data_IF_568464724038
#
_entry.id   IF_568464724038
#
_cell.length_a   1.000
_cell.length_b   1.000
_cell.length_c   1.000
_cell.angle_alpha   90.00
_cell.angle_beta   90.00
_cell.angle_gamma   90.00
#
_symmetry.space_group_name_H-M   'P 1'
#
loop_
_entity.id
_entity.type
_entity.pdbx_description
1 polymer ?
#
# COMPACT_ATOMS: atom_id res chain seq x y z
N UNK A 1 -0.91 -0.13 -11.06
CA UNK A 1 -0.78 -1.74 -11.47
C UNK A 1 -0.08 -1.53 -12.86
N UNK A 2 1.20 -2.56 -12.81
CA UNK A 2 1.54 -2.41 -14.26
C UNK A 2 1.04 -3.61 -15.34
N UNK A 3 1.02 -3.53 -16.34
CA UNK A 3 1.40 -4.56 -17.61
C UNK A 3 2.32 -4.49 -18.23
N UNK A 4 3.56 -5.07 -18.00
CA UNK A 4 4.85 -5.73 -18.76
C UNK A 4 4.62 -5.96 -20.45
N UNK A 5 3.54 -6.06 -21.06
CA UNK A 5 3.20 -5.76 -22.03
C UNK A 5 2.54 -4.79 -23.07
N UNK A 6 2.05 -4.07 -21.51
CA UNK A 6 1.94 -2.42 -22.28
C UNK A 6 2.97 -2.11 -23.29
N UNK A 7 3.08 -1.61 -24.89
CA UNK A 7 3.86 -0.89 -25.06
C UNK A 7 4.25 0.39 -24.92
N UNK A 8 3.43 1.32 -23.84
CA UNK A 8 3.53 2.61 -23.44
C UNK A 8 3.84 2.38 -21.89
N UNK A 9 5.11 3.30 -21.73
CA UNK A 9 6.14 3.22 -20.43
C UNK A 9 4.68 4.77 -19.89
N UNK A 10 4.99 4.11 -18.59
CA UNK A 10 4.19 5.03 -17.60
C UNK A 10 5.17 6.16 -17.20
N UNK A 11 4.90 7.45 -16.97
CA UNK A 11 5.85 8.53 -16.44
C UNK A 11 5.29 8.93 -15.17
N UNK A 12 6.04 9.72 -14.66
CA UNK A 12 5.80 10.74 -13.19
C UNK A 12 4.08 11.79 -13.33
N UNK A 13 4.11 12.32 -14.75
CA UNK A 13 2.97 13.09 -14.93
C UNK A 13 1.76 12.45 -15.21
N UNK A 14 1.75 10.59 -14.98
CA UNK A 14 0.57 9.68 -15.21
C UNK A 14 0.25 10.09 -13.64
N UNK A 15 0.49 10.22 -12.83
CA UNK A 15 0.26 10.40 -11.26
C UNK A 15 -0.14 11.61 -10.60
N UNK A 16 -1.34 11.33 -10.11
CA UNK A 16 -1.96 12.19 -9.30
C UNK A 16 -1.26 12.45 -7.62
N UNK A 17 -0.37 13.32 -7.03
CA UNK A 17 0.51 13.20 -6.47
C UNK A 17 -0.50 14.79 -4.94
N UNK A 18 -0.53 13.73 -3.90
CA UNK A 18 -0.96 14.50 -2.76
C UNK A 18 0.08 14.76 -1.64
N UNK A 19 0.09 15.54 -0.70
CA UNK A 19 1.45 15.92 -0.40
C UNK A 19 0.49 16.52 1.26
N UNK A 20 1.31 16.38 2.45
CA UNK A 20 0.45 16.65 3.69
C UNK A 20 -0.84 16.67 3.63
N UNK A 21 -1.74 17.92 4.38
CA UNK A 21 -3.09 17.59 4.30
C UNK A 21 -3.96 17.31 3.57
N UNK A 22 -3.66 18.12 2.07
CA UNK A 22 -4.56 17.74 1.27
C UNK A 22 -4.76 16.35 1.10
N UNK A 23 -3.75 15.41 1.69
CA UNK A 23 -3.99 13.80 1.33
C UNK A 23 -4.77 13.51 2.12
N UNK A 24 -4.78 14.11 3.62
CA UNK A 24 -5.62 13.48 4.70
C UNK A 24 -7.16 14.18 4.05
N UNK A 25 -7.20 15.13 3.15
CA UNK A 25 -8.47 15.94 3.59
C UNK A 25 -9.26 15.21 2.28
N UNK A 26 -8.60 15.25 1.08
CA UNK A 26 -8.90 14.31 0.20
C UNK A 26 -9.72 13.13 0.55
N UNK A 27 -8.86 11.74 1.26
CA UNK A 27 -9.58 10.91 1.82
C UNK A 27 -10.32 10.25 2.59
N UNK A 28 -10.41 11.50 3.30
CA UNK A 28 -11.61 11.37 3.89
C UNK A 28 -12.97 11.84 3.33
N UNK A 29 -12.79 12.00 1.75
CA UNK A 29 -13.87 11.77 0.82
C UNK A 29 -14.66 11.39 0.57
N UNK A 30 -13.76 10.13 0.43
CA UNK A 30 -13.52 9.04 -0.38
C UNK A 30 -13.74 7.71 -0.18
N UNK A 31 -14.59 6.58 -0.80
CA UNK A 31 -14.28 5.27 0.17
C UNK A 31 -13.36 4.61 -0.50
N UNK A 32 -12.14 4.73 -0.38
CA UNK A 32 -11.23 3.93 -0.64
C UNK A 32 -10.57 3.51 0.88
N UNK A 33 -9.41 2.71 0.67
CA UNK A 33 -8.43 2.44 1.96
C UNK A 33 -7.90 3.07 2.68
N UNK A 34 -7.74 4.23 2.03
CA UNK A 34 -6.57 5.09 3.13
C UNK A 34 -7.92 6.35 3.71
N UNK A 35 -8.95 6.14 2.82
CA UNK A 35 -10.60 7.20 3.99
C UNK A 35 -10.78 6.14 4.83
N UNK A 36 -10.86 4.68 4.72
CA UNK A 36 -11.11 3.47 5.64
C UNK A 36 -9.92 3.59 6.67
N UNK A 37 -8.94 3.31 6.50
CA UNK A 37 -8.08 3.72 7.66
C UNK A 37 -7.98 5.08 8.77
N UNK A 38 -8.36 5.90 7.97
CA UNK A 38 -8.58 7.12 8.47
C UNK A 38 -10.10 7.65 9.45
N UNK A 39 -10.91 6.19 9.27
CA UNK A 39 -11.91 6.35 9.44
C UNK A 39 -11.82 5.61 11.11
N UNK A 40 -10.68 5.12 11.40
CA UNK A 40 -10.59 4.41 12.11
C UNK A 40 -9.69 5.16 13.42
N UNK A 41 -8.43 5.49 12.71
CA UNK A 41 -7.79 6.66 13.54
C UNK A 41 -8.37 7.84 13.97
N UNK A 42 -9.06 8.74 12.94
CA UNK A 42 -10.03 9.84 13.61
C UNK A 42 -11.16 9.06 14.68
N UNK A 43 -11.45 8.08 15.05
CA UNK A 43 -12.36 7.75 15.87
C UNK A 43 -11.49 7.93 17.50
N UNK A 44 -10.57 8.18 17.60
CA UNK A 44 -9.50 8.07 18.81
C UNK A 44 -8.99 9.87 18.99
N UNK A 45 -9.29 9.90 19.79
CA UNK A 45 -8.46 11.55 20.14
C UNK A 45 -6.88 11.35 20.52
N UNK A 46 -6.71 10.71 20.73
CA UNK A 46 -5.23 9.41 21.39
C UNK A 46 -4.43 9.61 20.02
N UNK A 47 -4.79 9.50 18.51
CA UNK A 47 -4.36 9.66 17.81
C UNK A 47 -3.97 10.48 16.91
N UNK A 48 -2.47 11.34 16.34
CA UNK A 48 -2.53 11.85 15.48
C UNK A 48 -1.85 11.11 14.35
N UNK A 49 -2.92 11.59 13.31
CA UNK A 49 -1.98 11.33 11.53
C UNK A 49 -1.36 12.03 11.47
N UNK A 50 0.07 11.74 11.25
CA UNK A 50 0.94 12.82 10.20
C UNK A 50 0.54 11.90 8.70
N UNK A 51 0.35 13.18 7.59
CA UNK A 51 0.50 12.14 6.24
C UNK A 51 1.89 12.22 5.72
N UNK A 52 2.69 11.41 4.76
CA UNK A 52 3.32 11.58 3.84
C UNK A 52 3.08 11.66 2.53
N UNK A 53 3.12 11.17 1.63
CA UNK A 53 3.36 10.78 -0.06
C UNK A 53 2.31 10.16 -0.58
N UNK A 54 1.46 10.52 -1.53
CA UNK A 54 0.22 10.10 -2.19
C UNK A 54 0.51 9.86 -3.38
N UNK A 55 0.96 8.86 -4.53
CA UNK A 55 1.02 8.87 -5.76
C UNK A 55 0.06 7.53 -6.10
N UNK A 56 -0.83 8.45 -7.01
CA UNK A 56 -1.93 7.40 -7.58
C UNK A 56 -2.09 7.75 -9.05
N UNK A 57 -2.18 6.44 -9.56
CA UNK A 57 -2.86 6.80 -10.94
C UNK A 57 -3.78 6.05 -11.15
N UNK A 58 -4.95 6.38 -12.16
CA UNK A 58 -5.99 6.16 -12.22
C UNK A 58 -6.59 4.79 -12.98
N UNK A 59 -5.04 4.50 -13.80
CA UNK A 59 -5.34 3.04 -14.34
C UNK A 59 -4.24 2.31 -14.56
N UNK A 60 -4.55 1.27 -14.61
CA UNK A 60 -3.43 0.49 -14.83
C UNK A 60 -2.52 0.79 -16.07
N UNK A 61 -1.24 0.58 -15.80
CA UNK A 61 -0.12 1.53 -16.78
C UNK A 61 0.92 0.29 -17.27
N UNK A 62 1.86 0.83 -18.46
CA UNK A 62 2.97 0.13 -18.90
C UNK A 62 4.15 0.37 -18.02
N UNK A 63 5.20 -0.17 -18.27
CA UNK A 63 6.16 -0.42 -17.12
C UNK A 63 6.90 0.94 -16.44
N UNK A 64 6.65 1.68 -15.61
CA UNK A 64 7.47 2.76 -15.31
C UNK A 64 8.68 3.30 -15.71
N UNK A 65 8.46 4.10 -16.11
CA UNK A 65 10.53 4.29 -16.54
C UNK A 65 11.16 4.95 -15.43
N UNK A 66 12.21 4.50 -15.31
CA UNK A 66 13.17 4.66 -14.15
C UNK A 66 13.39 5.53 -13.63
N UNK A 67 13.73 6.92 -14.51
CA UNK A 67 13.86 7.71 -14.12
C UNK A 67 12.50 8.85 -13.25
N UNK A 68 11.16 8.26 -13.19
CA UNK A 68 10.02 8.48 -12.98
C UNK A 68 10.17 7.82 -11.56
N UNK A 69 9.66 6.26 -11.67
CA UNK A 69 10.52 5.84 -10.48
C UNK A 69 11.36 6.63 -9.51
N UNK A 70 12.34 6.38 -9.62
CA UNK A 70 12.84 7.21 -9.01
C UNK A 70 12.53 8.06 -8.12
N UNK A 71 12.10 9.27 -9.06
CA UNK A 71 11.65 10.80 -8.59
C UNK A 71 10.47 10.43 -7.39
N UNK A 72 9.61 9.50 -7.87
CA UNK A 72 8.05 9.14 -7.30
C UNK A 72 8.85 8.48 -5.64
N UNK A 73 9.93 7.84 -5.77
CA UNK A 73 10.80 6.92 -4.45
C UNK A 73 11.03 8.13 -3.47
N UNK A 74 12.42 8.97 -4.59
CA UNK A 74 13.12 9.79 -3.71
C UNK A 74 11.86 10.89 -2.83
N UNK A 75 11.05 11.51 -3.45
CA UNK A 75 9.65 12.33 -2.96
C UNK A 75 9.26 11.03 -1.43
N UNK A 76 8.98 10.57 -2.19
CA UNK A 76 8.16 9.28 -0.69
C UNK A 76 8.88 9.17 0.69
N UNK A 77 10.28 8.93 0.14
CA UNK A 77 11.44 8.68 1.47
C UNK A 77 11.68 9.77 1.85
N UNK A 78 11.65 11.11 1.15
CA UNK A 78 11.47 12.52 1.62
C UNK A 78 10.47 12.69 2.46
N UNK A 79 9.38 12.98 2.60
CA UNK A 79 8.23 13.03 2.98
C UNK A 79 8.24 11.71 4.37
N UNK A 80 8.79 10.56 4.39
CA UNK A 80 9.08 10.02 5.59
C UNK A 80 10.02 10.24 6.56
N UNK A 81 11.47 10.55 6.05
CA UNK A 81 12.65 11.54 6.43
C UNK A 81 12.10 12.60 7.38
N UNK A 82 11.21 13.42 6.69
CA UNK A 82 11.30 14.84 7.03
C UNK A 82 9.77 14.67 8.31
N UNK A 83 9.24 14.02 8.42
CA UNK A 83 8.35 13.67 9.58
C UNK A 83 8.32 13.18 10.90
N UNK A 84 7.90 14.00 11.92
CA UNK A 84 8.22 14.16 13.30
C UNK A 84 7.58 12.60 13.39
N UNK A 85 8.70 12.11 14.68
CA UNK A 85 8.42 10.85 15.16
C UNK A 85 7.27 10.19 15.35
N UNK A 86 7.19 9.64 14.75
CA UNK A 86 5.66 8.41 14.66
C UNK A 86 5.89 7.37 15.49
N UNK A 87 5.08 6.30 15.86
CA UNK A 87 4.90 5.51 17.00
C UNK A 87 4.37 3.97 15.97
N UNK A 88 3.79 4.26 14.72
CA UNK A 88 3.52 3.30 13.82
C UNK A 88 3.23 3.82 12.51
N UNK A 89 3.16 3.35 11.08
CA UNK A 89 3.11 3.17 9.89
C UNK A 89 1.86 2.45 9.24
N UNK A 90 0.85 2.94 8.27
CA UNK A 90 -0.14 2.94 7.36
C UNK A 90 0.73 3.27 6.29
N UNK A 91 0.91 1.75 5.08
CA UNK A 91 0.86 1.93 3.41
C UNK A 91 -0.46 1.82 3.07
N UNK A 92 -0.75 2.37 2.16
CA UNK A 92 -2.08 1.76 0.86
C UNK A 92 -1.19 1.70 -0.06
N UNK A 93 -1.16 0.34 -0.53
CA UNK A 93 -0.30 0.16 -1.60
C UNK A 93 -1.00 -0.86 -2.86
N UNK A 94 -0.80 -0.85 -3.97
CA UNK A 94 -1.01 -1.91 -5.06
C UNK A 94 -0.54 -3.11 -4.91
N UNK A 95 0.36 -3.02 -4.55
CA UNK A 95 1.30 -4.57 -4.57
C UNK A 95 1.54 -4.60 -6.31
N UNK A 96 1.60 -4.09 -7.37
CA UNK A 96 1.48 -4.84 -8.91
C UNK A 96 2.07 -3.60 -9.15
N UNK A 97 3.43 -2.49 -9.09
CA UNK A 97 3.80 -1.59 -9.72
C UNK A 97 5.13 -1.88 -9.91
N UNK A 98 5.36 -2.14 -11.08
CA UNK A 98 6.73 -2.62 -11.58
C UNK A 98 7.68 -1.84 -12.76
N UNK A 99 8.79 -1.15 -12.32
CA UNK A 99 9.65 0.34 -12.77
C UNK A 99 10.68 -1.06 -13.61
N UNK A 100 11.55 -0.49 -15.09
CA UNK A 100 12.37 -0.85 -15.85
C UNK A 100 13.63 -1.52 -14.99
N UNK A 101 14.00 -0.86 -13.75
CA UNK A 101 15.31 -2.18 -12.88
C UNK A 101 14.48 -2.29 -11.84
N UNK A 102 13.34 -1.94 -11.07
CA UNK A 102 12.64 -2.35 -9.82
C UNK A 102 11.58 -2.72 -10.21
N UNK A 103 11.59 -4.19 -9.92
CA UNK A 103 10.64 -4.88 -9.99
C UNK A 103 9.59 -5.18 -9.30
N UNK A 104 10.04 -4.67 -7.86
CA UNK A 104 9.42 -4.69 -6.45
C UNK A 104 9.42 -3.29 -6.06
N UNK A 105 8.61 -2.38 -6.51
CA UNK A 105 8.48 -1.21 -5.84
C UNK A 105 8.71 -0.88 -4.24
N UNK A 106 6.97 -1.68 -4.47
CA UNK A 106 6.53 -1.80 -2.83
C UNK A 106 7.66 -2.19 -1.70
N UNK A 107 8.11 -3.52 -2.25
CA UNK A 107 8.96 -3.97 -1.27
C UNK A 107 10.51 -3.28 -1.26
N UNK A 108 10.53 -2.63 -2.23
CA UNK A 108 11.59 -1.20 -1.96
C UNK A 108 11.49 -0.51 -1.36
N UNK A 109 10.46 -0.14 -1.63
CA UNK A 109 9.51 1.14 -0.62
C UNK A 109 10.06 0.64 1.39
N UNK A 110 9.03 -0.52 1.09
CA UNK A 110 9.18 -0.62 2.85
C UNK A 110 10.56 -0.96 2.84
N UNK A 111 11.84 -1.82 2.54
CA UNK A 111 12.94 -2.01 2.97
C UNK A 111 13.65 -0.91 3.00
N UNK A 112 13.56 0.43 2.48
CA UNK A 112 13.70 1.76 2.83
C UNK A 112 13.81 2.50 3.86
N UNK A 113 11.74 2.20 3.98
CA UNK A 113 11.46 2.73 5.07
C UNK A 113 11.96 2.08 6.61
N UNK A 114 11.74 0.95 6.57
CA UNK A 114 12.65 0.50 7.66
C UNK A 114 14.22 0.69 7.90
N UNK A 115 15.18 0.96 6.74
CA UNK A 115 16.02 1.73 7.66
C UNK A 115 16.14 3.10 7.87
N UNK A 116 15.58 3.70 7.70
CA UNK A 116 14.70 5.42 8.02
C UNK A 116 13.97 5.10 9.34
N UNK A 117 13.49 4.11 9.85
CA UNK A 117 12.18 4.27 11.26
C UNK A 117 12.87 3.33 11.85
N UNK A 118 13.34 2.23 11.71
CA UNK A 118 14.03 1.12 12.42
C UNK A 118 12.90 -0.31 12.51
N UNK A 119 13.79 -1.39 12.96
CA UNK A 119 12.31 -2.39 12.91
C UNK A 119 11.15 -2.40 14.42
N UNK A 120 11.47 -2.03 15.00
CA UNK A 120 10.40 -1.29 16.32
C UNK A 120 9.08 -0.94 15.73
N UNK A 121 8.89 0.04 14.79
CA UNK A 121 8.07 1.12 14.54
C UNK A 121 6.79 -0.16 14.03
N UNK A 122 6.08 -0.60 14.16
CA UNK A 122 4.74 -0.97 13.85
C UNK A 122 4.55 -0.87 12.24
N UNK A 123 4.42 -1.54 11.14
CA UNK A 123 3.93 -1.17 9.59
C UNK A 123 3.30 -1.87 9.18
N UNK A 124 2.12 -1.67 8.87
CA UNK A 124 1.00 -2.52 8.87
C UNK A 124 0.88 -1.85 6.90
N UNK A 125 0.31 -2.79 5.97
CA UNK A 125 0.17 -2.06 4.29
C UNK A 125 -1.09 -2.75 4.18
N UNK A 126 -2.47 -1.85 3.55
CA UNK A 126 -3.31 -2.48 2.93
C UNK A 126 -2.35 -2.56 1.66
N UNK A 127 -3.70 -3.67 1.05
CA UNK A 127 -2.66 -4.52 -0.36
C UNK A 127 -4.11 -4.83 -1.68
N UNK A 128 -3.65 -4.39 -2.80
CA UNK A 128 -5.05 -4.92 -3.75
C UNK A 128 -4.70 -6.70 -3.48
N UNK A 129 -6.17 -7.23 -4.07
CA UNK A 129 -5.83 -8.46 -3.87
C UNK A 129 -4.24 -9.40 -5.68
N UNK A 130 -4.79 -8.78 -6.49
CA UNK A 130 -4.06 -8.66 -7.74
C UNK A 130 -2.19 -8.32 -7.14
N UNK A 131 -1.92 -7.66 -5.74
CA UNK A 131 -0.78 -7.51 -5.72
C UNK A 131 -0.04 -8.85 -6.30
N UNK A 132 1.25 -8.50 -6.56
CA UNK A 132 2.85 -9.65 -6.58
C UNK A 132 3.33 -9.85 -5.46
N UNK A 133 2.73 -10.48 -4.06
CA UNK A 133 3.29 -10.29 -2.65
C UNK A 133 4.79 -11.13 -2.51
N UNK A 134 5.63 -10.16 -3.06
CA UNK A 134 7.05 -10.69 -2.91
C UNK A 134 7.15 -10.93 -1.13
N UNK A 135 8.72 -11.81 -1.09
CA UNK A 135 9.45 -11.91 0.40
C UNK A 135 9.98 -10.97 1.07
N UNK A 136 10.38 -9.58 0.03
CA UNK A 136 11.04 -8.33 0.28
C UNK A 136 9.76 -7.63 1.22
N UNK A 137 8.74 -7.78 0.25
CA UNK A 137 7.39 -7.07 1.36
C UNK A 137 7.18 -7.46 3.00
N UNK A 138 7.38 -9.05 2.65
CA UNK A 138 7.01 -9.55 3.91
C UNK A 138 7.72 -9.42 4.80
N UNK A 139 8.87 -9.58 4.52
CA UNK A 139 10.37 -9.20 5.31
C UNK A 139 9.85 -7.94 6.36
N UNK A 140 9.41 -6.85 5.57
CA UNK A 140 9.75 -5.28 6.06
C UNK A 140 8.25 -4.86 6.47
N UNK A 141 7.23 -5.73 6.49
CA UNK A 141 5.93 -5.40 7.14
C UNK A 141 5.28 -6.34 8.20
N UNK A 142 4.82 -5.91 9.68
CA UNK A 142 4.35 -6.23 10.38
C UNK A 142 2.99 -7.15 9.88
N UNK A 143 2.17 -6.62 9.43
CA UNK A 143 1.41 -7.69 8.32
C UNK A 143 0.98 -7.07 7.28
N UNK A 144 -0.09 -7.53 6.28
CA UNK A 144 -0.53 -7.04 4.93
C UNK A 144 -2.17 -7.56 5.19
N UNK A 145 -2.58 -6.43 4.62
CA UNK A 145 -4.18 -6.75 4.40
C UNK A 145 -4.29 -6.87 3.34
N UNK A 146 -4.87 -8.00 2.65
CA UNK A 146 -5.20 -7.61 1.03
C UNK A 146 -6.92 -7.35 1.21
N UNK A 147 -7.41 -7.16 -0.23
CA UNK A 147 -9.09 -7.12 -0.49
C UNK A 147 -9.17 -8.53 -0.55
N UNK A 148 -11.05 -8.77 -0.20
CA UNK A 148 -11.30 -9.89 -0.16
C UNK A 148 -12.34 -9.91 -1.37
N UNK A 149 -12.61 -9.07 -2.02
CA UNK A 149 -13.96 -8.91 -2.80
C UNK A 149 -12.52 -8.93 -4.47
N UNK A 150 -13.32 -9.16 -5.60
CA UNK A 150 -13.05 -8.80 -7.09
C UNK A 150 -14.78 -8.97 -7.17
N UNK A 151 -15.30 -7.93 -8.15
CA UNK A 151 -14.63 -6.79 -8.57
C UNK A 151 -14.56 -5.90 -6.71
N UNK A 152 -13.59 -4.92 -6.78
CA UNK A 152 -13.35 -4.78 -5.41
C UNK A 152 -14.41 -3.76 -5.10
N UNK A 153 -15.18 -4.58 -4.07
CA UNK A 153 -16.00 -3.21 -3.26
C UNK A 153 -15.70 -2.90 -2.04
N UNK A 154 -14.66 -3.74 -1.25
CA UNK A 154 -14.18 -3.92 0.00
C UNK A 154 -13.26 -2.23 0.24
N UNK A 155 -12.79 -2.15 -0.90
CA UNK A 155 -11.47 -0.79 -0.80
C UNK A 155 -11.83 -0.29 1.26
N UNK A 156 -12.59 0.31 1.23
CA UNK A 156 -12.85 1.23 2.56
C UNK A 156 -13.05 0.07 3.88
N UNK A 157 -13.40 -1.19 3.74
CA UNK A 157 -13.52 -2.09 4.78
C UNK A 157 -11.91 -2.72 5.04
N UNK A 158 -11.48 -2.92 4.07
CA UNK A 158 -9.73 -2.92 3.89
C UNK A 158 -9.21 -2.25 4.72
N UNK A 159 -9.06 -1.15 4.22
CA UNK A 159 -8.27 0.03 5.32
C UNK A 159 -8.72 0.27 6.43
N UNK A 160 -10.13 -0.04 7.27
CA UNK A 160 -10.43 0.12 8.33
C UNK A 160 -9.98 -1.25 8.78
N UNK A 161 -9.83 -2.44 8.29
CA UNK A 161 -9.03 -4.03 9.12
C UNK A 161 -7.74 -3.73 9.20
N UNK A 162 -7.21 -2.91 8.15
CA UNK A 162 -5.44 -2.78 8.22
C UNK A 162 -4.97 -1.86 9.68
N UNK A 163 -6.15 -0.66 9.68
CA UNK A 163 -6.05 0.14 11.03
C UNK A 163 -6.26 -0.08 11.96
N UNK A 164 -7.11 -0.95 12.06
CA UNK A 164 -7.73 -1.99 13.80
C UNK A 164 -6.23 -2.93 14.13
N UNK A 165 -6.10 -3.54 12.95
CA UNK A 165 -4.46 -4.50 13.37
C UNK A 165 -3.19 -3.72 13.31
N UNK A 166 -3.11 -2.52 12.87
CA UNK A 166 -1.96 -1.79 13.73
C UNK A 166 -2.21 -1.05 15.06
N UNK A 167 -3.16 -0.96 15.32
CA UNK A 167 -3.48 -0.18 16.43
C UNK A 167 -3.36 -1.33 17.73
N UNK A 168 -4.02 -2.82 17.36
CA UNK A 168 -3.65 -3.73 17.98
C UNK A 168 -2.20 -4.18 18.31
N UNK A 169 -1.73 -4.07 16.85
CA UNK A 169 -0.05 -4.13 17.18
C UNK A 169 0.61 -3.28 17.78
N UNK A 170 0.33 -2.16 17.64
CA UNK A 170 1.12 -0.47 18.90
C UNK A 170 0.87 -0.99 20.16
N UNK A 171 -0.61 -1.81 20.45
CA UNK A 171 -0.82 -1.51 21.79
C UNK A 171 -0.33 -2.76 22.39
N UNK A 172 0.33 -3.87 21.71
CA UNK A 172 1.20 -5.18 22.54
C UNK A 172 -0.13 -6.22 22.52
N UNK A 173 -1.61 -5.88 21.98
CA UNK A 173 -2.35 -6.83 22.05
C UNK A 173 -2.00 -7.96 21.49
N UNK A 174 -1.78 -7.44 20.27
CA UNK A 174 -0.97 -8.93 19.21
C UNK A 174 0.17 -8.83 18.51
N UNK A 175 0.62 -9.75 18.66
CA UNK A 175 1.85 -10.24 17.72
C UNK A 175 2.23 -11.37 16.53
N UNK A 176 1.31 -10.42 15.30
CA UNK A 176 1.37 -11.21 14.14
C UNK A 176 2.15 -12.03 13.47
N UNK A 177 2.23 -13.15 13.12
CA UNK A 177 3.25 -14.10 12.27
C UNK A 177 2.96 -14.26 10.78
N UNK A 178 3.67 -14.08 9.82
CA UNK A 178 3.69 -14.26 8.22
C UNK A 178 3.83 -15.67 8.16
N UNK A 179 3.17 -16.23 7.24
CA UNK A 179 3.21 -17.30 6.44
C UNK A 179 3.09 -17.19 4.97
N UNK A 180 3.64 -17.83 3.95
CA UNK A 180 3.48 -17.51 2.58
C UNK A 180 2.81 -18.81 1.86
N UNK A 181 2.69 -19.11 1.27
CA UNK A 181 2.35 -20.51 0.00
C UNK A 181 2.34 -20.31 -1.24
N UNK A 182 3.05 -20.24 -1.93
CA UNK A 182 3.08 -19.75 -3.29
C UNK A 182 2.02 -20.70 -3.97
N UNK A 183 0.92 -20.82 -4.89
CA UNK A 183 0.54 -21.66 -6.03
C UNK A 183 1.08 -21.06 -7.05
N UNK A 184 1.79 -22.23 -8.10
CA UNK A 184 1.94 -21.81 -9.13
C UNK A 184 1.23 -21.75 -10.46
N UNK A 185 0.10 -20.61 -10.67
CA UNK A 185 -0.90 -20.80 -11.33
C UNK A 185 -0.70 -19.53 -11.57
N UNK A 186 -1.74 -19.04 -12.83
CA UNK A 186 -2.25 -17.86 -13.28
C UNK A 186 -3.85 -18.41 -13.40
N UNK A 187 -4.20 -17.14 -13.12
CA UNK A 187 -5.86 -17.55 -13.39
C UNK A 187 -6.25 -16.48 -14.25
N UNK A 188 -7.45 -16.87 -14.46
CA UNK A 188 -8.44 -15.88 -15.42
C UNK A 188 -9.35 -15.38 -15.09
N UNK A 189 -9.72 -14.68 -14.91
CA UNK A 189 -10.46 -13.11 -14.21
C UNK A 189 -11.72 -13.05 -14.08
N UNK A 190 -12.29 -13.33 -15.27
CA UNK A 190 -14.31 -14.06 -14.94
C UNK A 190 -14.02 -15.03 -13.82
N UNK A 191 -13.08 -16.22 -13.54
CA UNK A 191 -13.75 -16.91 -12.68
C UNK A 191 -12.64 -16.49 -11.44
N UNK A 192 -12.41 -15.64 -11.33
CA UNK A 192 -11.78 -14.93 -9.42
C UNK A 192 -13.42 -13.54 -9.27
N UNK A 193 -14.38 -13.87 -9.83
CA UNK A 193 -15.16 -12.89 -9.29
C UNK A 193 -15.41 -13.64 -8.43
N UNK A 194 -15.48 -13.02 -6.68
CA UNK A 194 -15.72 -13.71 -5.46
C UNK A 194 -16.82 -14.29 -5.16
N UNK A 195 -18.18 -13.37 -5.97
CA UNK A 195 -19.63 -13.54 -5.63
C UNK A 195 -19.87 -14.94 -6.65
N UNK A 196 -19.33 -15.49 -8.02
CA UNK A 196 -19.87 -16.08 -8.57
C UNK A 196 -18.85 -17.22 -9.38
N UNK A 197 -17.51 -16.79 -8.98
CA UNK A 197 -16.25 -17.73 -9.52
C UNK A 197 -16.11 -18.74 -8.91
N UNK A 198 -14.40 -18.96 -9.28
CA UNK A 198 -14.40 -20.28 -8.68
C UNK A 198 -13.57 -20.15 -6.93
N UNK A 199 -13.36 -19.03 -6.81
CA UNK A 199 -12.71 -18.56 -5.47
C UNK A 199 -13.44 -19.00 -4.03
#
# INVERSE_FOLDING_TARGET
EVSTFNPHRSGYGDFGIRRGRELLDYHRTVRNEVGGALSVFDSSEDIEVVPAYSAFFITSGGTLAKPDWEQIASEFLGEIRNAPRVDAVYFCMHGAMASEEELDPEGWLLAETRKLLGEEIPLVVSLDLHGILTNRMLKHSDAIVAYHTYPHVDFFETGQRAARLLLRILSGEVRPVTAKVAIPALVRGDELITATGRF
#
